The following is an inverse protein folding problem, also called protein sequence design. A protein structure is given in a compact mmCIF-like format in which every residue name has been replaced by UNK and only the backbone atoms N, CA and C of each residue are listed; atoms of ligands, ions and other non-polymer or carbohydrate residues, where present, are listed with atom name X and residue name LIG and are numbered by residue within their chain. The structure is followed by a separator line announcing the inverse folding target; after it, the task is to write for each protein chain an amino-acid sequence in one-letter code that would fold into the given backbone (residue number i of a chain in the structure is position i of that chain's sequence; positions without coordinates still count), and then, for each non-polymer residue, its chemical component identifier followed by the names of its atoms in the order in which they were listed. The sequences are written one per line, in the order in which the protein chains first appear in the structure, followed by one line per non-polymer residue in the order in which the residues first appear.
data_IF_407152304671
#
_entry.id   IF_407152304671
#
_cell.length_a   1.000
_cell.length_b   1.000
_cell.length_c   1.000
_cell.angle_alpha   90.00
_cell.angle_beta   90.00
_cell.angle_gamma   90.00
#
_symmetry.space_group_name_H-M   'P 1'
#
loop_
_entity.id
_entity.type
_entity.pdbx_description
1 polymer ?
#
# COMPACT_ATOMS: atom_id res chain seq x y z
N UNK A 1 28.97 28.14 -17.41
CA UNK A 1 29.65 26.64 -17.87
C UNK A 1 30.03 25.61 -16.87
N UNK A 2 30.37 26.02 -15.13
CA UNK A 2 30.88 25.55 -14.38
C UNK A 2 29.41 24.87 -13.68
N UNK A 3 28.48 25.58 -13.55
CA UNK A 3 27.21 25.06 -13.04
C UNK A 3 26.40 24.06 -14.14
N UNK A 4 26.36 23.85 -14.82
CA UNK A 4 26.02 23.08 -15.94
C UNK A 4 26.00 21.84 -16.03
N UNK A 5 27.72 21.42 -15.85
CA UNK A 5 28.19 20.00 -15.81
C UNK A 5 28.08 19.72 -14.77
N UNK A 6 27.76 20.50 -13.37
CA UNK A 6 27.93 19.88 -11.91
C UNK A 6 26.44 19.44 -11.91
N UNK A 7 25.58 20.05 -12.89
CA UNK A 7 24.12 19.42 -12.91
C UNK A 7 24.34 18.20 -13.82
N UNK A 8 24.78 18.07 -14.57
CA UNK A 8 25.05 16.83 -16.11
C UNK A 8 25.64 15.84 -15.35
N UNK A 9 26.45 15.78 -14.02
CA UNK A 9 27.32 15.00 -13.28
C UNK A 9 26.88 14.38 -12.28
N UNK A 10 25.61 14.93 -11.66
CA UNK A 10 25.06 14.81 -10.89
C UNK A 10 23.42 13.80 -11.18
N UNK A 11 23.10 13.99 -12.16
CA UNK A 11 22.10 13.35 -12.85
C UNK A 11 22.49 11.97 -13.40
N UNK A 12 23.73 11.94 -14.00
CA UNK A 12 24.68 10.51 -14.38
C UNK A 12 25.23 9.77 -13.30
N UNK A 13 25.09 10.42 -12.50
CA UNK A 13 25.20 9.05 -10.70
C UNK A 13 24.29 9.07 -10.17
N UNK A 14 23.05 9.81 -10.19
CA UNK A 14 21.95 9.19 -9.88
C UNK A 14 21.44 8.37 -10.77
N UNK A 15 21.38 8.46 -12.30
CA UNK A 15 20.66 7.44 -12.92
C UNK A 15 21.65 6.32 -12.68
N UNK A 16 22.62 6.09 -12.80
CA UNK A 16 23.76 4.61 -12.42
C UNK A 16 23.27 3.75 -11.57
N UNK A 17 22.93 4.67 -10.04
CA UNK A 17 23.07 4.41 -8.46
C UNK A 17 21.28 3.81 -9.03
N UNK A 18 20.23 4.50 -9.47
CA UNK A 18 19.03 3.86 -9.50
C UNK A 18 19.26 2.73 -10.43
N UNK A 19 19.76 2.71 -11.51
CA UNK A 19 19.79 1.18 -12.12
C UNK A 19 20.72 0.00 -11.31
N UNK A 20 21.37 -0.06 -10.95
CA UNK A 20 22.15 -0.71 -9.70
C UNK A 20 21.18 -0.87 -8.48
N UNK A 21 20.37 -0.02 -7.86
CA UNK A 21 19.69 -0.85 -7.61
C UNK A 21 18.65 -2.04 -8.02
N UNK A 22 18.11 -0.93 -9.27
CA UNK A 22 16.95 -2.15 -9.80
C UNK A 22 17.67 -3.69 -9.86
N UNK A 23 19.17 -3.44 -10.55
CA UNK A 23 19.47 -4.56 -10.96
C UNK A 23 20.00 -5.43 -9.34
N UNK A 24 20.30 -5.10 -8.80
CA UNK A 24 19.98 -5.60 -6.93
C UNK A 24 18.95 -6.29 -6.79
N UNK A 25 18.16 -5.50 -6.64
CA UNK A 25 17.15 -6.15 -6.60
C UNK A 25 16.28 -7.31 -7.44
N UNK A 26 16.65 -7.40 -8.94
CA UNK A 26 16.44 -7.98 -9.49
C UNK A 26 17.13 -9.63 -9.09
N UNK A 27 18.62 -9.14 -8.43
CA UNK A 27 19.31 -10.54 -7.91
C UNK A 27 19.06 -11.17 -6.79
N UNK A 28 18.65 -10.47 -5.49
CA UNK A 28 18.25 -10.55 -4.38
C UNK A 28 17.49 -11.82 -4.53
N UNK A 29 17.38 -12.62 -3.29
CA UNK A 29 16.54 -13.76 -2.75
C UNK A 29 15.51 -12.96 -2.54
N UNK A 30 14.11 -11.86 -2.88
CA UNK A 30 13.68 -11.37 -2.27
C UNK A 30 12.66 -12.04 -1.05
N UNK A 31 12.03 -12.85 -1.38
CA UNK A 31 11.35 -13.59 -0.28
C UNK A 31 12.05 -14.07 0.88
N UNK A 32 13.42 -14.82 0.56
CA UNK A 32 14.56 -14.77 1.42
C UNK A 32 14.98 -13.90 2.53
N UNK A 33 14.91 -12.86 2.16
CA UNK A 33 15.21 -11.30 2.34
C UNK A 33 13.86 -10.94 3.33
N UNK A 34 12.44 -11.05 3.08
CA UNK A 34 11.49 -10.43 3.55
C UNK A 34 11.50 -11.40 4.50
N UNK A 35 11.61 -13.04 4.27
CA UNK A 35 11.02 -13.89 5.64
C UNK A 35 12.39 -13.56 6.65
N UNK A 36 13.74 -13.61 6.34
CA UNK A 36 14.69 -12.78 7.44
C UNK A 36 14.22 -11.85 8.23
N UNK A 37 13.97 -10.95 7.35
CA UNK A 37 13.60 -9.69 8.06
C UNK A 37 12.07 -9.79 9.09
N UNK A 38 10.90 -10.35 8.58
CA UNK A 38 9.90 -10.63 9.07
C UNK A 38 10.20 -11.69 10.29
N UNK A 39 11.28 -12.31 10.79
CA UNK A 39 11.89 -12.71 11.81
C UNK A 39 12.70 -11.99 12.63
N UNK A 40 13.37 -11.52 12.37
CA UNK A 40 13.99 -9.89 13.02
C UNK A 40 13.06 -8.75 13.61
N UNK A 41 12.10 -8.79 12.89
CA UNK A 41 11.15 -7.66 13.22
C UNK A 41 9.87 -8.27 14.20
N UNK A 42 9.42 -9.82 13.76
CA UNK A 42 8.65 -10.71 14.76
C UNK A 42 9.63 -10.81 16.54
N UNK A 43 11.02 -10.62 16.38
CA UNK A 43 11.55 -10.84 18.02
C UNK A 43 11.68 -9.71 19.30
N UNK A 44 11.11 -10.90 20.05
CA UNK A 44 10.93 -9.66 21.41
C UNK A 44 12.11 -9.98 22.30
N UNK A 45 13.09 -10.85 21.84
CA UNK A 45 13.94 -10.48 22.65
C UNK A 45 15.27 -11.36 22.08
N UNK A 46 16.62 -10.27 22.63
CA UNK A 46 16.87 -9.39 23.37
C UNK A 46 16.02 -8.33 23.42
N UNK A 47 15.25 -7.46 24.00
CA UNK A 47 15.00 -6.29 24.64
C UNK A 47 15.75 -4.85 24.10
N UNK A 48 17.01 -5.05 24.59
CA UNK A 48 17.67 -4.15 24.42
C UNK A 48 17.75 -4.10 22.69
N UNK A 49 18.29 -5.24 22.07
CA UNK A 49 18.06 -5.12 20.57
C UNK A 49 17.29 -5.05 19.56
N UNK A 50 15.49 -4.98 20.14
CA UNK A 50 14.71 -4.63 19.23
C UNK A 50 14.80 -3.10 19.62
N UNK A 51 14.71 -2.43 21.01
CA UNK A 51 14.47 -0.81 21.65
C UNK A 51 15.79 -0.58 20.70
N UNK A 52 16.82 -0.87 20.43
CA UNK A 52 17.80 -0.25 19.76
C UNK A 52 17.54 -0.39 18.10
N UNK A 53 16.96 -1.16 17.30
CA UNK A 53 16.46 -1.64 15.75
C UNK A 53 15.34 0.11 16.10
N UNK A 54 14.60 -0.08 16.94
CA UNK A 54 13.26 0.82 16.91
C UNK A 54 13.98 1.77 16.97
N UNK A 55 14.34 2.55 17.62
CA UNK A 55 15.20 3.40 17.98
C UNK A 55 15.92 4.24 16.63
N UNK A 56 16.45 3.17 16.18
CA UNK A 56 17.64 3.52 14.98
C UNK A 56 16.43 4.19 13.70
N UNK A 57 15.19 3.08 13.65
CA UNK A 57 14.58 3.52 12.34
C UNK A 57 13.71 4.87 12.83
N UNK A 58 13.37 4.95 14.28
CA UNK A 58 12.75 6.26 14.07
C UNK A 58 13.66 7.33 14.00
N UNK A 59 14.42 7.19 14.67
CA UNK A 59 16.15 8.75 14.16
C UNK A 59 15.82 8.52 12.51
N UNK A 60 16.06 7.59 11.78
CA UNK A 60 16.53 7.31 10.35
C UNK A 60 15.41 7.86 10.00
N UNK A 61 14.12 7.44 9.94
CA UNK A 61 13.17 8.06 8.91
C UNK A 61 12.09 9.09 9.44
N UNK A 62 12.56 9.82 10.62
CA UNK A 62 11.46 10.59 11.35
C UNK A 62 10.24 10.43 11.72
N UNK A 63 10.36 9.43 11.98
CA UNK A 63 8.92 9.05 12.71
C UNK A 63 8.41 9.55 13.91
N UNK A 64 6.88 10.35 13.80
CA UNK A 64 6.62 10.86 14.36
C UNK A 64 5.80 10.24 15.60
N UNK A 65 6.21 9.61 16.84
CA UNK A 65 5.89 8.82 17.81
C UNK A 65 4.58 9.97 18.70
N UNK A 66 4.39 11.51 18.34
CA UNK A 66 3.89 11.96 19.56
C UNK A 66 2.27 12.03 19.08
N UNK A 67 1.84 11.57 17.46
CA UNK A 67 0.36 10.73 17.21
C UNK A 67 -0.03 9.30 17.57
N UNK A 68 1.47 8.22 18.18
CA UNK A 68 0.90 7.03 18.55
C UNK A 68 0.42 6.97 19.45
N UNK A 69 -0.84 5.76 19.96
CA UNK A 69 -1.55 5.48 20.63
C UNK A 69 -0.30 5.17 22.08
N UNK A 70 0.99 4.71 21.89
CA UNK A 70 1.88 4.46 22.99
C UNK A 70 3.31 5.11 22.08
N UNK A 71 3.66 6.03 22.65
CA UNK A 71 5.09 7.21 22.70
C UNK A 71 6.02 6.43 23.26
N UNK A 72 5.88 5.92 23.90
CA UNK A 72 6.88 5.33 24.36
C UNK A 72 7.60 4.08 23.35
N UNK A 73 8.41 3.75 22.90
CA UNK A 73 8.74 2.72 21.65
C UNK A 73 9.55 1.64 23.30
N UNK A 74 10.02 2.01 23.73
CA UNK A 74 10.29 0.47 24.78
C UNK A 74 9.23 -0.49 25.37
N UNK A 75 8.03 -0.08 25.31
CA UNK A 75 6.86 -0.38 25.34
C UNK A 75 6.23 -1.95 23.82
N UNK A 76 6.71 -1.54 23.42
CA UNK A 76 6.07 -2.01 22.07
C UNK A 76 6.88 -3.90 22.32
N UNK A 77 6.06 -5.02 21.90
CA UNK A 77 6.78 -6.19 21.92
C UNK A 77 7.61 -6.66 20.96
N UNK A 78 7.86 -6.12 20.09
CA UNK A 78 8.88 -6.15 18.95
C UNK A 78 8.33 -5.17 18.03
N UNK A 79 9.33 -4.83 16.70
CA UNK A 79 9.36 -3.90 15.74
C UNK A 79 8.02 -4.16 14.91
N UNK A 80 7.50 -5.39 14.83
CA UNK A 80 6.22 -5.24 13.97
C UNK A 80 5.06 -4.44 14.98
N UNK A 81 5.18 -4.70 15.95
CA UNK A 81 3.96 -3.74 16.58
C UNK A 81 4.41 -2.71 16.51
N UNK A 82 5.09 -2.06 17.00
CA UNK A 82 6.17 -0.58 16.93
C UNK A 82 5.58 0.21 15.31
N UNK A 83 5.76 -0.89 13.92
CA UNK A 83 5.63 -0.69 13.02
C UNK A 83 4.34 0.13 12.14
N UNK A 84 3.41 -0.89 12.99
CA UNK A 84 1.96 -1.11 12.87
C UNK A 84 1.03 -0.15 14.14
N UNK A 85 1.65 0.16 14.37
CA UNK A 85 1.16 1.16 15.79
C UNK A 85 -0.33 1.82 15.38
N UNK A 86 -1.16 1.92 16.96
CA UNK A 86 -1.81 2.14 16.51
C UNK A 86 -2.17 3.86 16.92
N UNK A 87 -2.78 4.77 16.28
CA UNK A 87 -2.66 6.12 16.52
C UNK A 87 -3.52 6.44 17.47
N UNK A 88 -2.66 7.56 18.16
CA UNK A 88 -4.23 7.86 19.59
C UNK A 88 -5.42 8.58 19.14
N UNK A 89 -6.14 8.56 19.52
CA UNK A 89 -7.53 9.04 19.63
C UNK A 89 -7.69 10.51 19.46
N UNK A 90 -8.15 10.68 17.97
CA UNK A 90 -8.32 12.36 17.42
C UNK A 90 -7.26 12.76 16.43
N UNK A 91 -6.07 11.54 16.42
CA UNK A 91 -4.89 11.79 15.49
C UNK A 91 -5.22 12.14 14.17
N UNK A 92 -6.24 11.20 13.33
CA UNK A 92 -7.05 11.19 12.06
C UNK A 92 -8.21 11.81 12.33
N UNK A 93 -9.03 12.55 12.40
CA UNK A 93 -10.59 13.07 12.45
C UNK A 93 -10.99 13.01 10.81
N UNK A 94 -11.91 12.11 10.67
CA UNK A 94 -12.51 11.70 9.83
C UNK A 94 -13.50 12.88 8.81
N UNK A 95 -12.49 13.59 7.99
CA UNK A 95 -13.51 14.69 7.04
C UNK A 95 -15.43 14.26 6.95
N UNK A 96 -15.86 15.19 6.61
CA UNK A 96 -17.39 14.99 6.15
C UNK A 96 -16.87 15.25 4.70
N UNK A 97 -16.50 13.71 4.12
CA UNK A 97 -16.40 13.59 2.65
C UNK A 97 -17.07 12.38 2.28
N UNK A 98 -17.32 12.36 0.89
CA UNK A 98 -17.75 10.61 0.62
C UNK A 98 -16.80 9.77 0.48
N UNK A 99 -16.15 10.41 0.17
CA UNK A 99 -14.71 8.92 -0.02
C UNK A 99 -13.19 9.75 0.75
N UNK A 100 -13.02 8.71 1.68
CA UNK A 100 -11.91 9.10 2.31
C UNK A 100 -10.58 8.67 2.27
N UNK A 101 -9.16 9.49 2.32
CA UNK A 101 -8.55 8.81 1.73
C UNK A 101 -8.47 7.23 3.07
N UNK A 102 -7.68 6.17 2.75
CA UNK A 102 -7.41 5.01 3.47
C UNK A 102 -6.15 5.07 4.19
N UNK A 103 -4.98 5.71 4.06
CA UNK A 103 -4.30 6.28 4.57
C UNK A 103 -3.22 7.07 4.67
N UNK A 104 -1.78 7.27 5.35
CA UNK A 104 -0.87 8.24 5.27
C UNK A 104 -0.31 7.59 4.24
N UNK A 105 0.06 8.64 3.68
CA UNK A 105 0.99 8.65 2.73
C UNK A 105 1.45 9.40 1.78
N UNK A 106 1.32 8.68 0.38
CA UNK A 106 1.99 10.13 -0.80
C UNK A 106 0.93 9.55 -2.23
N UNK A 107 0.21 10.17 -3.05
CA UNK A 107 -0.14 9.93 -4.30
C UNK A 107 0.75 9.32 -4.79
N UNK A 108 0.78 7.91 -5.55
CA UNK A 108 1.86 8.06 -6.48
C UNK A 108 1.47 8.19 -8.45
N UNK A 109 0.00 7.81 -7.98
CA UNK A 109 -0.87 8.35 -9.36
C UNK A 109 -2.65 7.91 -9.05
N UNK A 110 -3.09 9.01 -9.48
CA UNK A 110 -4.56 8.88 -9.69
C UNK A 110 -5.27 9.28 -11.29
N UNK A 111 -6.26 8.94 -11.46
CA UNK A 111 -7.19 9.34 -12.60
C UNK A 111 -7.84 7.57 -13.03
N UNK A 112 -8.30 8.08 -14.40
CA UNK A 112 -9.28 7.01 -14.89
C UNK A 112 -8.39 5.92 -15.44
N UNK A 113 -9.11 4.62 -15.26
CA UNK A 113 -8.93 3.02 -16.00
C UNK A 113 -9.07 3.10 -17.53
N UNK A 114 -8.09 3.85 -18.20
CA UNK A 114 -8.63 4.24 -20.08
C UNK A 114 -7.97 2.71 -20.70
N UNK A 115 -9.21 2.56 -21.71
CA UNK A 115 -9.00 1.23 -21.61
C UNK A 115 -8.70 -0.36 -20.95
N UNK A 116 -8.55 -0.20 -20.08
CA UNK A 116 -8.39 -1.46 -18.73
C UNK A 116 -6.69 -0.94 -18.08
N UNK A 117 -6.49 0.30 -18.48
CA UNK A 117 -5.10 0.30 -18.06
C UNK A 117 -5.51 1.70 -16.90
N UNK A 118 -3.88 1.70 -16.35
CA UNK A 118 -3.89 1.99 -14.92
C UNK A 118 -2.52 2.88 -15.15
N UNK A 119 -2.34 4.00 -15.66
CA UNK A 119 -0.95 4.97 -15.67
C UNK A 119 -0.14 4.71 -14.37
N UNK A 120 1.36 3.95 -14.25
CA UNK A 120 2.46 3.55 -13.30
C UNK A 120 2.99 5.38 -12.98
N UNK A 121 4.19 5.46 -13.83
CA UNK A 121 5.05 6.40 -14.13
C UNK A 121 5.34 6.62 -14.92
N UNK A 122 6.27 7.68 -15.91
CA UNK A 122 6.97 7.94 -16.87
C UNK A 122 6.39 7.24 -17.86
N UNK A 123 5.22 7.74 -18.37
CA UNK A 123 4.65 6.00 -19.55
C UNK A 123 4.53 5.33 -19.42
N UNK A 124 4.42 4.53 -18.28
CA UNK A 124 4.06 2.87 -17.88
C UNK A 124 3.04 2.53 -17.35
N UNK A 125 2.58 1.98 -17.75
CA UNK A 125 1.23 1.13 -17.66
C UNK A 125 1.03 0.03 -17.25
N UNK A 126 -0.28 -0.41 -16.47
CA UNK A 126 -0.34 -2.28 -16.27
C UNK A 126 -1.88 -2.29 -16.37
N UNK A 127 -2.42 -3.17 -16.36
CA UNK A 127 -3.68 -3.84 -17.01
C UNK A 127 -4.32 -3.82 -15.62
N UNK A 128 -6.10 -3.91 -15.31
CA UNK A 128 -6.72 -3.45 -14.16
C UNK A 128 -6.48 -5.64 -14.55
N UNK A 129 -6.95 -5.95 -15.10
CA UNK A 129 -6.83 -7.29 -15.49
C UNK A 129 -5.28 -8.05 -14.61
N UNK A 130 -4.58 -7.42 -15.52
CA UNK A 130 -3.15 -8.46 -14.54
C UNK A 130 -3.16 -8.16 -13.04
N UNK A 131 -3.24 -6.91 -12.63
CA UNK A 131 -3.59 -6.22 -11.10
C UNK A 131 -4.59 -7.09 -10.13
N UNK A 132 -5.43 -7.60 -10.99
CA UNK A 132 -6.83 -8.28 -10.03
C UNK A 132 -6.37 -10.02 -10.48
N UNK A 133 -4.98 -9.92 -10.48
CA UNK A 133 -5.15 -11.80 -11.28
C UNK A 133 -5.35 -12.37 -12.17
N UNK A 134 -5.51 -11.60 -13.63
CA UNK A 134 -6.18 -12.15 -14.21
C UNK A 134 -7.68 -12.37 -14.70
N UNK A 135 -8.32 -11.94 -13.54
CA UNK A 135 -9.97 -12.17 -13.38
C UNK A 135 -10.63 -11.00 -14.26
N UNK A 136 -10.45 -11.20 -15.55
CA UNK A 136 -11.56 -10.56 -16.84
C UNK A 136 -12.74 -9.92 -16.78
N UNK A 137 -13.62 -10.96 -15.57
CA UNK A 137 -15.32 -10.07 -15.08
C UNK A 137 -14.84 -9.67 -14.31
N UNK A 138 -14.12 -9.30 -13.07
CA UNK A 138 -13.89 -8.07 -12.42
C UNK A 138 -13.41 -6.94 -12.17
N UNK A 139 -12.10 -6.83 -13.82
CA UNK A 139 -11.39 -6.00 -14.09
C UNK A 139 -12.59 -5.34 -15.25
N UNK A 140 -13.51 -5.58 -15.78
CA UNK A 140 -14.29 -5.32 -16.48
C UNK A 140 -15.25 -4.17 -15.48
N UNK A 141 -15.25 -4.80 -14.67
CA UNK A 141 -16.23 -3.70 -13.80
C UNK A 141 -15.42 -1.88 -12.87
N UNK A 142 -14.65 -2.37 -13.57
CA UNK A 142 -13.62 -0.98 -13.41
C UNK A 142 -12.97 -0.34 -14.80
N UNK A 143 -13.56 -0.71 -15.77
CA UNK A 143 -13.28 -0.07 -17.29
C UNK A 143 -13.91 1.16 -17.55
N UNK A 144 -12.99 2.21 -17.68
CA UNK A 144 -13.20 3.71 -17.67
C UNK A 144 -13.60 4.22 -16.43
N UNK A 145 -13.11 3.17 -15.07
CA UNK A 145 -13.32 4.04 -13.62
C UNK A 145 -12.54 4.68 -13.32
N UNK A 146 -12.35 4.85 -12.15
CA UNK A 146 -11.68 5.82 -11.29
C UNK A 146 -10.32 4.50 -10.57
N UNK A 147 -8.95 5.19 -10.17
CA UNK A 147 -8.21 4.62 -9.28
C UNK A 147 -6.77 5.66 -8.62
N UNK A 148 -6.98 5.18 -7.35
CA UNK A 148 -5.77 5.96 -6.61
C UNK A 148 -4.44 5.08 -6.11
N UNK A 149 -3.39 5.69 -6.70
CA UNK A 149 -2.42 4.91 -5.95
C UNK A 149 -1.81 4.86 -4.78
N UNK A 150 -1.27 5.26 -3.61
CA UNK A 150 -1.06 5.56 -2.29
C UNK A 150 0.05 4.89 -1.80
N UNK A 151 1.15 5.35 -2.05
CA UNK A 151 2.51 5.10 -1.24
C UNK A 151 2.76 5.04 -0.12
N UNK A 152 2.83 4.56 0.66
CA UNK A 152 3.10 4.86 2.55
C UNK A 152 4.94 4.09 2.49
N UNK A 153 5.72 5.72 2.92
CA UNK A 153 6.66 5.31 3.48
C UNK A 153 7.14 4.88 4.80
N UNK A 154 7.78 4.20 4.84
CA UNK A 154 8.51 3.90 5.98
C UNK A 154 7.85 4.66 7.67
N UNK A 155 8.37 5.78 7.15
CA UNK A 155 7.56 6.63 8.69
C UNK A 155 6.01 6.94 8.50
N UNK A 156 5.44 6.59 8.02
CA UNK A 156 3.84 6.82 7.67
C UNK A 156 3.24 5.68 8.68
N UNK A 157 2.06 5.76 8.97
CA UNK A 157 1.18 4.97 9.85
C UNK A 157 0.51 4.11 8.46
N UNK A 158 0.86 2.66 9.02
CA UNK A 158 0.60 1.35 8.02
C UNK A 158 -0.64 0.75 8.40
N UNK A 159 -1.57 1.37 9.10
CA UNK A 159 -2.65 0.78 9.13
C UNK A 159 -3.69 0.88 7.60
N UNK A 160 -4.26 0.28 7.15
CA UNK A 160 -5.89 0.51 5.62
C UNK A 160 -7.12 0.86 6.46
N UNK A 161 -7.77 1.88 5.95
CA UNK A 161 -8.67 1.95 6.52
C UNK A 161 -9.99 2.59 5.14
N UNK A 162 -11.06 2.04 5.94
CA UNK A 162 -12.14 2.00 4.56
C UNK A 162 -12.37 3.07 4.43
N UNK A 163 -12.42 3.64 2.92
CA UNK A 163 -12.78 4.83 2.23
C UNK A 163 -14.08 5.10 2.12
N UNK A 164 -15.12 4.38 2.20
CA UNK A 164 -16.05 4.45 1.93
C UNK A 164 -16.88 2.81 3.12
N UNK A 165 -17.90 2.93 3.25
CA UNK A 165 -18.38 1.80 3.72
C UNK A 165 -18.59 0.88 2.74
N UNK A 166 -18.67 -0.63 3.50
CA UNK A 166 -18.65 -1.55 2.16
C UNK A 166 -18.98 -3.25 2.93
N UNK A 167 -19.35 -3.97 2.46
CA UNK A 167 -19.59 -5.34 2.19
C UNK A 167 -18.11 -6.35 1.70
N UNK A 168 -17.17 -6.88 2.37
CA UNK A 168 -16.04 -7.90 1.60
C UNK A 168 -17.26 -8.74 1.11
N UNK A 169 -16.43 -9.02 -0.50
CA UNK A 169 -17.83 -9.72 -1.05
C UNK A 169 -16.42 -11.06 -1.86
N UNK A 170 -15.17 -10.59 -1.41
CA UNK A 170 -14.39 -11.72 -1.95
C UNK A 170 -12.80 -10.95 -1.37
N UNK A 171 -12.09 -11.61 -1.36
CA UNK A 171 -10.31 -11.50 -1.40
C UNK A 171 -9.66 -12.77 -3.01
N UNK A 172 -8.70 -12.24 -3.37
CA UNK A 172 -7.73 -12.89 -3.89
C UNK A 172 -6.12 -12.33 -3.74
N UNK A 173 -5.39 -13.37 -2.98
CA UNK A 173 -4.53 -13.60 -2.83
C UNK A 173 -3.61 -13.65 -4.26
N UNK A 174 -2.43 -12.90 -4.59
CA UNK A 174 -1.82 -13.34 -5.78
C UNK A 174 -0.94 -13.08 -5.63
N UNK A 175 0.53 -14.53 -5.40
CA UNK A 175 1.81 -14.51 -5.14
C UNK A 175 2.38 -13.57 -6.44
N UNK A 176 3.81 -13.25 -5.71
CA UNK A 176 4.64 -11.94 -6.95
C UNK A 176 6.15 -12.08 -6.42
N UNK A 177 6.52 -10.86 -7.25
CA UNK A 177 7.61 -10.31 -6.47
C UNK A 177 7.82 -9.59 -5.40
N UNK A 178 9.08 -8.80 -4.99
CA UNK A 178 8.39 -8.24 -3.84
C UNK A 178 9.78 -6.79 -4.13
N UNK A 179 9.42 -6.20 -5.53
CA UNK A 179 10.28 -5.27 -5.37
C UNK A 179 10.04 -3.69 -4.64
N UNK A 180 10.96 -3.28 -3.98
CA UNK A 180 10.68 -1.75 -3.54
C UNK A 180 9.41 -1.63 -4.43
N UNK A 181 8.51 -0.33 -3.74
CA UNK A 181 7.46 0.63 -4.40
C UNK A 181 7.26 2.14 -4.41
N UNK A 182 8.66 2.53 -4.17
CA UNK A 182 8.94 3.75 -4.17
C UNK A 182 8.95 4.28 -5.39
N UNK A 183 8.83 5.68 -5.37
CA UNK A 183 9.43 6.41 -6.89
C UNK A 183 10.08 5.73 -7.85
N UNK A 184 11.27 5.95 -7.22
CA UNK A 184 12.60 5.13 -8.03
C UNK A 184 12.24 3.63 -9.24
N UNK A 185 11.32 2.63 -8.46
CA UNK A 185 11.29 1.52 -9.14
C UNK A 185 9.73 1.84 -9.43
N UNK A 186 8.84 2.54 -9.55
CA UNK A 186 7.84 2.76 -10.38
C UNK A 186 7.90 3.09 -11.60
N UNK A 187 9.08 4.37 -11.54
CA UNK A 187 9.58 4.68 -12.88
C UNK A 187 10.26 3.92 -13.58
N UNK A 188 11.33 2.59 -13.27
CA UNK A 188 12.07 1.96 -14.01
C UNK A 188 11.40 0.55 -13.97
N UNK A 189 10.85 0.32 -13.24
CA UNK A 189 10.59 -1.65 -13.51
C UNK A 189 8.86 -1.37 -14.25
N UNK A 190 8.56 -2.06 -15.19
CA UNK A 190 7.34 -2.72 -15.97
C UNK A 190 6.75 -3.46 -15.44
N UNK A 191 5.11 -2.66 -15.19
CA UNK A 191 4.06 -3.34 -14.12
C UNK A 191 3.96 -3.92 -12.83
N UNK A 192 4.97 -2.78 -12.23
CA UNK A 192 5.76 -3.03 -10.93
C UNK A 192 4.55 -3.48 -10.18
N UNK A 193 3.14 -2.64 -9.75
CA UNK A 193 2.02 -2.90 -8.63
C UNK A 193 1.89 -4.69 -9.17
N UNK A 194 1.39 -4.99 -10.50
CA UNK A 194 1.01 -5.91 -11.07
C UNK A 194 1.82 -7.25 -11.16
N UNK A 195 3.31 -6.75 -10.53
CA UNK A 195 4.14 -8.14 -10.63
C UNK A 195 4.55 -8.38 -9.42
N UNK A 196 4.34 -6.96 -8.16
CA UNK A 196 4.37 -7.60 -6.75
C UNK A 196 3.14 -8.40 -6.47
N UNK A 197 3.81 -8.97 -5.14
CA UNK A 197 2.96 -10.20 -4.63
C UNK A 197 1.61 -9.00 -3.87
N UNK A 198 0.11 -9.55 -3.78
CA UNK A 198 -0.79 -8.92 -3.12
C UNK A 198 -2.29 -8.96 -2.58
N UNK A 199 -2.92 -8.41 -2.14
CA UNK A 199 -4.25 -8.46 -1.72
C UNK A 199 -5.07 -7.78 -2.53
N UNK A 200 -5.99 -8.60 -3.20
CA UNK A 200 -7.13 -7.81 -3.58
C UNK A 200 -8.25 -7.95 -2.51
N UNK A 201 -9.13 -7.01 -2.27
CA UNK A 201 -10.24 -7.41 -1.43
C UNK A 201 -11.50 -6.62 -2.16
N UNK A 202 -12.60 -6.74 -2.50
CA UNK A 202 -13.81 -6.77 -3.29
C UNK A 202 -14.85 -6.57 -2.31
N UNK A 203 -15.28 -5.25 -2.70
CA UNK A 203 -16.41 -4.63 -1.55
C UNK A 203 -17.41 -4.24 -2.30
N UNK A 204 -18.47 -4.65 -1.93
CA UNK A 204 -19.41 -4.23 -2.32
C UNK A 204 -20.25 -2.82 -1.82
N UNK A 205 -20.71 -1.34 -2.23
CA UNK A 205 -20.79 0.02 -1.89
C UNK A 205 -21.94 -0.01 -2.04
N UNK A 206 -22.62 0.89 -1.67
CA UNK A 206 -23.91 1.82 -2.10
C UNK A 206 -23.62 2.16 -3.29
N UNK A 207 -22.33 2.73 -3.59
CA UNK A 207 -22.00 3.33 -4.80
C UNK A 207 -21.74 1.78 -6.07
N UNK A 208 -21.83 1.02 -5.63
CA UNK A 208 -21.58 -0.31 -6.72
C UNK A 208 -20.49 -0.91 -6.01
N UNK A 209 -19.49 -1.87 -6.63
CA UNK A 209 -17.95 -2.84 -6.47
C UNK A 209 -17.10 -1.29 -6.44
N UNK A 210 -15.99 -1.96 -5.34
CA UNK A 210 -14.59 -1.31 -4.95
C UNK A 210 -13.60 -2.43 -4.82
N UNK A 211 -12.73 -1.74 -5.34
CA UNK A 211 -11.47 -2.92 -4.64
C UNK A 211 -10.84 -2.12 -4.21
N UNK A 212 -10.19 -3.03 -3.41
CA UNK A 212 -9.10 -2.48 -2.56
C UNK A 212 -7.69 -3.68 -2.74
N UNK A 213 -6.32 -2.51 -3.59
CA UNK A 213 -5.41 -4.32 -4.01
C UNK A 213 -4.08 -3.45 -2.79
N UNK A 214 -3.90 -4.30 -1.89
CA UNK A 214 -2.66 -4.21 -0.86
C UNK A 214 -1.76 -4.67 -1.47
N UNK A 215 -0.82 -3.94 -2.08
CA UNK A 215 0.67 -4.39 -3.00
C UNK A 215 1.64 -4.30 -1.86
N UNK A 216 2.23 -5.54 -1.50
CA UNK A 216 3.83 -5.98 -1.05
C UNK A 216 4.59 -5.22 -1.26
N UNK A 217 5.72 -5.18 -0.25
CA UNK A 217 7.29 -4.59 -1.48
C UNK A 217 7.37 -5.51 -1.06
N UNK A 218 9.73 -5.00 -0.70
CA UNK A 218 10.81 -5.68 -0.86
C UNK A 218 10.83 -5.12 0.94
N UNK A 219 11.23 -6.64 2.12
CA UNK A 219 10.80 -6.39 3.09
C UNK A 219 9.65 -6.62 4.00
N UNK A 220 8.47 -6.07 3.37
CA UNK A 220 7.44 -6.64 4.05
C UNK A 220 7.12 -7.75 4.32
N UNK A 221 7.07 -7.64 5.34
CA UNK A 221 6.90 -9.04 6.70
C UNK A 221 5.25 -9.82 6.08
N UNK A 222 4.28 -8.98 6.08
CA UNK A 222 3.06 -9.73 5.44
C UNK A 222 2.45 -8.73 5.17
N UNK A 223 0.87 -9.06 5.12
CA UNK A 223 -0.69 -8.32 4.80
C UNK A 223 -1.54 -9.08 5.85
N UNK A 224 -2.25 -7.96 6.77
CA UNK A 224 -2.97 -8.37 7.90
C UNK A 224 -4.31 -7.84 7.47
N UNK A 225 -5.46 -8.42 7.38
CA UNK A 225 -6.58 -8.09 7.61
C UNK A 225 -7.24 -8.31 8.76
N UNK A 226 -8.46 -7.38 9.40
CA UNK A 226 -9.08 -7.36 10.58
C UNK A 226 -9.93 -8.70 10.23
N UNK A 227 -10.42 -9.29 9.48
CA UNK A 227 -11.22 -10.49 9.71
C UNK A 227 -10.71 -11.68 9.28
N UNK A 228 -9.52 -11.94 9.03
CA UNK A 228 -8.72 -13.43 8.92
C UNK A 228 -7.64 -13.10 9.52
N UNK A 229 -6.60 -11.77 9.82
CA UNK A 229 -5.86 -11.74 10.63
C UNK A 229 -4.58 -12.11 9.55
N UNK A 230 -3.41 -12.41 9.53
CA UNK A 230 -2.26 -12.83 8.75
C UNK A 230 -2.40 -13.38 7.48
N UNK A 231 -1.86 -13.04 6.41
CA UNK A 231 -1.93 -13.46 5.15
C UNK A 231 -1.54 -14.56 4.41
N UNK A 232 0.34 -14.67 5.84
CA UNK A 232 1.54 -15.62 5.88
C UNK A 232 0.88 -16.53 6.37
N UNK A 233 1.36 -17.46 5.77
CA UNK A 233 3.05 -17.90 4.76
C UNK A 233 1.91 -17.72 3.57
N UNK A 234 2.58 -16.92 2.44
CA UNK A 234 1.75 -16.61 1.44
C UNK A 234 1.77 -17.86 0.30
N UNK A 235 0.87 -18.59 -0.35
CA UNK A 235 0.42 -19.47 -0.82
C UNK A 235 1.54 -19.64 -2.25
N UNK A 236 1.86 -20.41 -2.79
CA UNK A 236 2.27 -20.73 -4.28
C UNK A 236 2.04 -20.27 -5.24
N UNK A 237 0.15 -20.15 -5.58
CA UNK A 237 -0.77 -19.87 -6.21
C UNK A 237 -1.87 -18.49 -5.33
N UNK A 238 -2.71 -18.60 -6.34
CA UNK A 238 -3.39 -17.40 -6.31
C UNK A 238 -4.44 -18.04 -5.92
N UNK A 239 -5.23 -17.86 -4.08
CA UNK A 239 -6.05 -18.09 -3.91
C UNK A 239 -7.30 -17.18 -3.45
N UNK A 240 -8.43 -17.73 -3.99
CA UNK A 240 -9.87 -16.50 -4.12
C UNK A 240 -10.67 -17.08 -2.40
N UNK A 241 -11.06 -16.18 -2.12
CA UNK A 241 -11.92 -16.86 -1.21
C UNK A 241 -13.01 -16.23 -1.25
N UNK A 242 -14.27 -16.14 -1.96
CA UNK A 242 -15.88 -16.18 -1.84
C UNK A 242 -16.60 -15.72 -0.45
N UNK A 243 -16.37 -14.12 -0.21
CA UNK A 243 -17.31 -14.34 1.61
C UNK A 243 -18.44 -14.44 1.14
N UNK A 244 -19.19 -14.13 0.05
CA UNK A 244 -20.66 -14.13 -0.12
C UNK A 244 -21.52 -15.22 0.66
N UNK A 245 -20.37 -16.71 0.07
CA UNK A 245 -20.49 -18.15 0.73
C UNK A 245 -20.44 -18.11 2.08
N UNK A 246 -20.13 -17.75 2.61
CA UNK A 246 -19.65 -17.84 4.32
C UNK A 246 -20.77 -17.14 5.04
N UNK A 247 -21.08 -18.19 6.48
CA UNK A 247 -22.39 -17.61 7.20
C UNK A 247 -21.99 -16.52 7.47
N UNK A 248 -20.77 -15.68 7.91
CA UNK A 248 -20.79 -14.41 8.92
C UNK A 248 -20.53 -13.56 7.44
N UNK A 249 -21.60 -12.36 7.15
CA UNK A 249 -21.16 -10.76 6.97
C UNK A 249 -19.35 -10.21 7.17
N UNK A 250 -18.68 -9.95 6.15
CA UNK A 250 -17.81 -8.94 6.99
C UNK A 250 -18.26 -7.22 5.95
N UNK A 251 -18.70 -6.57 6.99
CA UNK A 251 -19.10 -4.96 6.90
C UNK A 251 -18.48 -4.57 7.37
N UNK A 252 -17.46 -3.10 6.78
CA UNK A 252 -16.85 -2.44 7.50
C UNK A 252 -17.86 -1.00 7.16
N UNK A 253 -17.54 0.01 8.01
CA UNK A 253 -18.06 1.48 8.42
C UNK A 253 -17.12 2.41 7.57
N UNK A 254 -17.53 3.46 7.16
CA UNK A 254 -16.36 3.99 6.16
C UNK A 254 -15.56 4.70 8.12
N UNK A 255 -13.88 4.34 7.54
CA UNK A 255 -13.13 4.77 8.48
C UNK A 255 -12.87 3.75 9.14
N UNK A 256 -13.50 2.21 9.24
CA UNK A 256 -12.85 1.01 9.90
C UNK A 256 -11.44 0.74 9.99
N UNK A 257 -10.47 0.25 10.18
CA UNK A 257 -9.53 -0.37 9.66
C UNK A 257 -9.47 -1.78 9.26
N UNK A 258 -9.42 -1.72 8.15
CA UNK A 258 -9.72 -2.84 6.86
C UNK A 258 -8.06 -3.74 7.17
N UNK A 259 -7.08 -3.22 7.46
CA UNK A 259 -5.89 -4.39 7.83
C UNK A 259 -5.29 -3.12 7.94
N UNK A 260 -3.39 -4.10 7.98
CA UNK A 260 -2.09 -3.41 7.91
C UNK A 260 -0.88 -4.13 7.34
N UNK A 261 -0.08 -3.29 7.11
CA UNK A 261 1.49 -4.07 6.49
C UNK A 261 2.47 -4.09 7.23
N UNK A 262 2.82 -4.99 7.21
CA UNK A 262 3.81 -5.61 8.69
C UNK A 262 5.00 -4.54 8.29
N UNK A 263 5.76 -4.28 6.69
CA UNK A 263 6.54 -3.28 6.40
C UNK A 263 5.92 -2.65 4.78
N UNK A 264 6.61 -1.51 4.88
CA UNK A 264 6.48 -0.36 3.52
C UNK A 264 5.76 -1.24 2.39
N UNK A 265 4.61 -0.53 1.37
CA UNK A 265 3.44 -1.01 0.72
C UNK A 265 2.97 0.36 0.02
N UNK A 266 2.10 -0.19 -0.61
CA UNK A 266 0.95 0.75 -1.89
C UNK A 266 -0.25 0.01 -1.09
N UNK A 267 -0.70 0.88 -1.36
CA UNK A 267 -2.57 0.76 -1.73
C UNK A 267 -3.05 1.55 -2.59
N UNK A 268 -3.57 0.36 -3.64
CA UNK A 268 -4.18 1.15 -4.87
C UNK A 268 -6.02 0.96 -5.08
N UNK A 269 -6.72 1.83 -4.62
CA UNK A 269 -8.52 1.41 -4.92
C UNK A 269 -8.58 1.72 -6.32
N UNK A 270 -9.48 1.08 -6.60
CA UNK A 270 -10.64 1.33 -8.34
C UNK A 270 -11.59 1.05 -7.65
N UNK A 271 -12.52 2.14 -8.87
CA UNK A 271 -13.91 2.27 -8.83
C UNK A 271 -14.47 2.23 -10.08
N UNK A 272 -15.62 1.87 -9.97
CA UNK A 272 -16.32 2.07 -11.78
C UNK A 272 -16.64 2.98 -12.39
N UNK A 273 -16.93 3.23 -13.46
CA UNK A 273 -17.09 4.31 -14.28
C UNK A 273 -18.35 5.27 -13.77
N UNK A 274 -18.01 6.35 -13.98
CA UNK A 274 -19.08 7.28 -13.42
C UNK A 274 -19.56 7.61 -12.14
N UNK A 275 -18.43 7.13 -11.38
CA UNK A 275 -19.32 6.50 -9.45
C UNK A 275 -17.96 7.43 -8.94
N UNK A 276 -17.31 7.94 -9.30
CA UNK A 276 -16.07 8.86 -8.50
C UNK A 276 -15.16 9.89 -8.64
N UNK A 277 -15.60 11.21 -8.42
CA UNK A 277 -14.23 12.28 -8.68
C UNK A 277 -13.56 12.42 -7.75
N UNK A 278 -12.05 12.37 -8.13
CA UNK A 278 -11.26 13.00 -6.64
C UNK A 278 -10.59 14.42 -6.68
N UNK A 279 -10.58 14.50 -5.70
CA UNK A 279 -10.21 16.11 -4.95
C UNK A 279 -9.20 16.81 -6.15
N UNK A 280 -9.45 17.90 -7.02
CA UNK A 280 -8.89 18.37 -7.82
C UNK A 280 -7.49 18.56 -7.12
N UNK A 281 -6.95 19.19 -5.79
CA UNK A 281 -5.83 19.20 -4.72
C UNK A 281 -4.98 17.54 -5.01
N UNK A 282 -5.65 16.55 -5.15
CA UNK A 282 -4.74 15.21 -5.30
C UNK A 282 -3.97 15.30 -7.34
N UNK A 283 -2.47 15.38 -6.86
CA UNK A 283 -1.35 14.63 -7.95
C UNK A 283 -0.65 13.88 -7.45
N UNK A 284 0.05 13.68 -8.26
CA UNK A 284 1.30 12.50 -8.05
C UNK A 284 2.34 13.29 -7.28
N UNK A 285 2.96 12.87 -6.28
CA UNK A 285 3.54 13.41 -5.10
C UNK A 285 2.67 14.13 -3.95
N UNK A 286 1.69 14.12 -3.95
CA UNK A 286 0.50 15.15 -3.19
C UNK A 286 0.54 13.71 -1.83
N UNK A 287 0.74 14.60 -0.15
CA UNK A 287 0.88 13.67 0.70
C UNK A 287 -0.92 13.51 1.06
N UNK A 288 -0.92 12.21 1.84
CA UNK A 288 -2.17 12.27 2.24
C UNK A 288 -2.33 11.88 3.50
N UNK A 289 -3.41 11.65 4.20
CA UNK A 289 -3.43 11.44 5.76
C UNK A 289 -4.77 10.56 5.73
N UNK A 290 -4.57 9.81 6.24
CA UNK A 290 -5.90 8.48 6.86
C UNK A 290 -7.27 9.47 7.41
N UNK A 291 -8.37 9.34 6.57
CA UNK A 291 -9.25 10.19 6.92
C UNK A 291 -9.63 11.53 6.21
N UNK A 292 -8.61 12.11 5.59
CA UNK A 292 -8.73 13.10 4.94
C UNK A 292 -9.97 13.10 3.56
N UNK A 293 -10.61 13.89 2.82
CA UNK A 293 -11.54 13.94 2.00
C UNK A 293 -11.12 13.79 0.77
N UNK A 294 -10.57 12.55 -0.55
CA UNK A 294 -10.29 11.98 -0.91
C UNK A 294 -11.06 12.04 -2.27
N UNK A 295 -12.33 12.17 -2.25
CA UNK A 295 -12.69 12.68 -3.49
C UNK A 295 -14.52 12.50 -2.82
N UNK A 296 -15.23 13.36 -3.94
CA UNK A 296 -17.13 12.69 -3.49
C UNK A 296 -17.68 11.23 -5.19
N UNK A 297 -18.92 11.21 -4.14
CA UNK A 297 -19.34 10.84 -5.77
C UNK A 297 -19.83 11.56 -6.22
N UNK A 298 -20.11 10.90 -8.12
CA UNK A 298 -20.58 11.77 -9.14
C UNK A 298 -21.96 11.98 -9.13
#
# INVERSE_FOLDING_TARGET
MRSVLYFISSAHCKGIMNTLFILFQNIVPQHLLSRCTGFLAALRHPQWLKNRLIRRFISHFGVDMSEAAESDYTRYACFNDFFTRALREGARPLAAADILCPADGAISQLGEIANGLLFQAKGRYFSAEDLLGGDVARAAQFAGGQFATIYLAPKDYHRLHMPVAGRLTGTCYIPGQLFSVNGVTAENVDRLFARNERLVCYFDTEFGPMAMVLVGAMIVAGIETVWSGPVAPPPKRPVTVDYLTLPESVELAKGDEMGRFMLGSTVILLFPKDVVSFDERFGAGTLTRMGEALGSFA
#
